data_IF_310886366751
#
_entry.id   IF_310886366751
#
_cell.length_a   1.000
_cell.length_b   1.000
_cell.length_c   1.000
_cell.angle_alpha   90.00
_cell.angle_beta   90.00
_cell.angle_gamma   90.00
#
_symmetry.space_group_name_H-M   'P 1'
#
loop_
_entity.id
_entity.type
_entity.pdbx_description
1 polymer ?
#
# COMPACT_ATOMS: atom_id res chain seq x y z
N UNK A 1 27.17 10.56 -27.90
CA UNK A 1 27.30 10.85 -27.06
C UNK A 1 25.29 10.89 -26.46
N UNK A 2 25.87 10.54 -25.40
CA UNK A 2 24.06 10.96 -24.86
C UNK A 2 23.70 12.06 -24.46
N UNK A 3 22.46 12.44 -24.86
CA UNK A 3 21.82 13.80 -24.48
C UNK A 3 20.91 13.84 -23.86
N UNK A 4 20.61 14.96 -23.04
CA UNK A 4 19.60 14.85 -22.02
C UNK A 4 18.10 14.31 -22.49
N UNK A 5 17.79 14.55 -24.23
CA UNK A 5 16.89 14.25 -24.87
C UNK A 5 16.84 12.33 -24.53
N UNK A 6 17.84 11.86 -24.83
CA UNK A 6 18.13 10.29 -24.63
C UNK A 6 17.56 9.97 -23.23
N UNK A 7 18.23 10.38 -22.02
CA UNK A 7 18.34 10.12 -21.42
C UNK A 7 17.00 10.11 -20.79
N UNK A 8 15.67 11.48 -20.76
CA UNK A 8 14.49 11.25 -20.77
C UNK A 8 13.50 10.61 -21.16
N UNK A 9 14.51 9.92 -22.82
CA UNK A 9 13.54 9.03 -23.62
C UNK A 9 13.61 7.82 -22.90
N UNK A 10 14.80 7.38 -22.02
CA UNK A 10 15.02 6.02 -21.19
C UNK A 10 14.55 5.97 -20.28
N UNK A 11 14.38 7.45 -19.23
CA UNK A 11 13.19 7.56 -17.74
C UNK A 11 11.73 7.00 -18.75
N UNK A 12 11.14 7.62 -19.34
CA UNK A 12 9.97 7.22 -19.75
C UNK A 12 9.90 5.69 -19.90
N UNK A 13 10.91 5.04 -21.14
CA UNK A 13 10.70 3.87 -21.09
C UNK A 13 10.66 3.16 -19.68
N UNK A 14 11.17 3.84 -18.72
CA UNK A 14 11.41 3.15 -17.50
C UNK A 14 10.11 2.88 -16.68
N UNK A 15 9.59 4.29 -16.88
CA UNK A 15 8.63 4.45 -16.18
C UNK A 15 7.20 3.68 -16.89
N UNK A 16 7.03 3.31 -18.44
CA UNK A 16 6.07 2.58 -19.02
C UNK A 16 6.28 1.15 -18.72
N UNK A 17 7.70 0.88 -17.99
CA UNK A 17 7.52 -0.59 -17.84
C UNK A 17 7.03 -0.97 -16.24
N UNK A 18 7.64 -0.18 -15.51
CA UNK A 18 7.14 0.15 -14.07
C UNK A 18 5.37 0.02 -14.45
N UNK A 19 4.92 0.46 -14.79
CA UNK A 19 3.08 0.45 -15.24
C UNK A 19 2.59 -1.06 -16.07
N UNK A 20 3.57 -1.29 -17.02
CA UNK A 20 3.42 -3.15 -17.32
C UNK A 20 3.43 -4.25 -16.23
N UNK A 21 4.61 -3.65 -15.50
CA UNK A 21 4.57 -5.09 -14.62
C UNK A 21 3.63 -4.40 -12.89
N UNK A 22 2.99 -3.56 -12.91
CA UNK A 22 2.29 -3.42 -12.16
C UNK A 22 1.52 -4.45 -12.83
N UNK A 23 0.77 -4.33 -13.24
CA UNK A 23 0.08 -4.74 -14.40
C UNK A 23 -0.24 -6.05 -14.46
N UNK A 24 1.29 -6.65 -14.98
CA UNK A 24 1.63 -7.89 -14.71
C UNK A 24 1.19 -8.88 -13.04
N UNK A 25 1.85 -7.95 -12.63
CA UNK A 25 1.69 -8.45 -10.73
C UNK A 25 0.41 -8.43 -10.13
N UNK A 26 0.10 -7.71 -10.99
CA UNK A 26 -2.14 -7.29 -10.42
C UNK A 26 -2.48 -8.70 -11.19
N UNK A 27 -2.49 -9.25 -12.35
CA UNK A 27 -2.71 -10.20 -12.94
C UNK A 27 -2.13 -11.85 -12.63
N UNK A 28 -1.26 -11.40 -12.67
CA UNK A 28 -0.60 -12.66 -11.54
C UNK A 28 -1.06 -13.15 -9.98
N UNK A 29 -1.46 -12.07 -9.64
CA UNK A 29 -1.91 -12.25 -8.01
C UNK A 29 -3.40 -12.67 -8.20
N UNK A 30 -3.86 -12.23 -9.19
CA UNK A 30 -5.41 -12.64 -9.37
C UNK A 30 -5.67 -13.90 -9.60
N UNK A 31 -4.69 -14.47 -10.30
CA UNK A 31 -4.37 -16.00 -11.08
C UNK A 31 -4.16 -16.57 -9.88
N UNK A 32 -3.39 -16.75 -8.97
CA UNK A 32 -2.32 -17.38 -7.79
C UNK A 32 -3.46 -17.56 -6.55
N UNK A 33 -4.81 -16.19 -6.77
CA UNK A 33 -6.07 -16.80 -5.29
C UNK A 33 -7.05 -17.13 -6.95
N UNK A 34 -7.16 -17.22 -7.34
CA UNK A 34 -8.12 -18.14 -8.26
C UNK A 34 -7.45 -19.66 -8.23
N UNK A 35 -6.52 -19.61 -8.39
CA UNK A 35 -5.83 -21.25 -8.39
C UNK A 35 -6.06 -22.13 -6.94
N UNK A 36 -5.75 -20.89 -5.94
CA UNK A 36 -5.80 -21.39 -4.68
C UNK A 36 -7.36 -22.13 -4.11
N UNK A 37 -7.61 -20.98 -4.69
CA UNK A 37 -9.62 -21.80 -4.07
C UNK A 37 -9.92 -22.73 -4.95
N UNK A 38 -9.21 -23.01 -6.16
CA UNK A 38 -9.30 -24.34 -6.91
C UNK A 38 -9.05 -25.40 -6.17
N UNK A 39 -7.57 -24.97 -5.77
CA UNK A 39 -7.05 -26.33 -4.89
C UNK A 39 -7.47 -26.64 -3.74
N UNK A 40 -7.72 -25.58 -3.32
CA UNK A 40 -8.20 -25.87 -1.86
C UNK A 40 -9.87 -26.83 -1.78
N UNK A 41 -10.37 -26.39 -2.79
CA UNK A 41 -11.98 -27.20 -2.95
C UNK A 41 -11.43 -28.53 -3.46
N UNK A 42 -10.68 -28.73 -4.11
CA UNK A 42 -10.58 -30.15 -4.99
C UNK A 42 -9.63 -30.58 -3.89
N UNK A 43 -8.62 -30.30 -3.00
CA UNK A 43 -8.10 -31.09 -1.67
C UNK A 43 -8.90 -31.40 -0.92
N UNK A 44 -10.36 -30.95 -0.26
CA UNK A 44 -11.47 -31.24 -0.15
C UNK A 44 -12.64 -32.46 -0.63
N UNK A 45 -12.21 -32.05 -1.68
CA UNK A 45 -13.13 -32.88 -2.52
C UNK A 45 -12.64 -34.15 -2.08
N UNK A 46 -11.14 -34.22 -2.41
CA UNK A 46 -10.63 -35.54 -2.83
C UNK A 46 -10.56 -36.10 -1.01
N UNK A 47 -10.27 -35.55 -0.53
CA UNK A 47 -9.77 -36.19 1.01
C UNK A 47 -8.30 -36.03 1.14
N UNK A 48 -7.47 -35.13 0.47
CA UNK A 48 -6.26 -34.71 -0.01
C UNK A 48 -5.52 -33.59 1.40
N UNK A 49 -5.26 -33.80 2.50
CA UNK A 49 -4.97 -33.07 3.29
C UNK A 49 -3.16 -32.21 2.56
N UNK A 50 -2.20 -32.92 1.75
CA UNK A 50 -1.10 -32.48 1.16
C UNK A 50 -0.87 -33.56 0.03
N UNK A 51 -0.04 -32.49 -1.04
CA UNK A 51 0.59 -32.95 -2.21
C UNK A 51 1.98 -32.55 -2.60
N UNK A 52 2.91 -33.35 -2.79
CA UNK A 52 4.07 -32.86 -2.77
C UNK A 52 4.11 -32.93 -4.53
N UNK A 53 5.09 -31.83 -5.06
CA UNK A 53 5.47 -31.93 -6.43
C UNK A 53 6.81 -30.57 -6.44
N UNK A 54 7.62 -30.86 -7.84
CA UNK A 54 8.45 -29.79 -8.10
C UNK A 54 9.33 -29.14 -7.01
N UNK A 55 9.33 -30.13 -5.94
CA UNK A 55 10.45 -30.06 -4.88
C UNK A 55 9.58 -29.55 -3.72
N UNK A 56 8.38 -29.25 -3.61
CA UNK A 56 7.27 -28.51 -2.65
C UNK A 56 6.62 -29.59 -2.22
N UNK A 57 5.77 -29.57 -0.82
CA UNK A 57 4.66 -30.11 -0.18
C UNK A 57 3.67 -28.61 0.26
N UNK A 58 2.58 -28.96 -0.16
CA UNK A 58 1.52 -28.08 -0.31
C UNK A 58 0.42 -29.03 0.58
N UNK A 59 0.67 -28.36 1.58
CA UNK A 59 -0.45 -28.86 2.50
C UNK A 59 -2.26 -28.00 2.53
N UNK A 60 -3.10 -28.47 3.07
CA UNK A 60 -4.40 -28.08 3.05
C UNK A 60 -4.61 -27.15 4.73
N UNK A 61 -4.64 -25.84 4.70
CA UNK A 61 -4.66 -25.41 5.98
C UNK A 61 -6.22 -24.60 6.11
N UNK A 62 -6.62 -24.70 7.43
CA UNK A 62 -7.74 -24.21 8.43
C UNK A 62 -7.33 -22.69 9.07
N UNK A 63 -7.43 -21.87 8.59
CA UNK A 63 -7.10 -20.31 8.76
C UNK A 63 -8.59 -20.38 9.29
N UNK A 64 -8.22 -18.77 10.21
CA UNK A 64 -9.01 -17.93 10.58
C UNK A 64 -8.93 -16.37 10.80
N UNK A 65 -9.24 -14.99 9.67
CA UNK A 65 -8.50 -14.03 9.36
C UNK A 65 -9.24 -13.03 10.79
N UNK A 66 -8.72 -12.34 11.48
CA UNK A 66 -9.66 -11.20 12.08
C UNK A 66 -8.82 -9.63 12.07
N UNK A 67 -10.15 -9.13 11.84
CA UNK A 67 -9.84 -7.73 11.33
C UNK A 67 -10.96 -6.79 12.02
N UNK A 68 -10.28 -5.57 12.05
CA UNK A 68 -11.72 -4.50 12.23
C UNK A 68 -12.71 -4.70 11.48
N UNK A 69 -13.67 -4.54 12.31
CA UNK A 69 -15.32 -4.21 11.48
C UNK A 69 -15.24 -3.07 11.28
N UNK A 70 -15.83 -2.74 10.40
CA UNK A 70 -16.50 -1.36 9.46
C UNK A 70 -16.99 -0.91 10.49
N UNK A 71 -16.83 1.07 10.10
CA UNK A 71 -17.26 1.84 11.09
C UNK A 71 -18.94 1.75 11.58
N UNK A 72 -19.45 1.03 9.93
CA UNK A 72 -21.26 1.22 9.69
C UNK A 72 -21.78 -0.05 10.50
N UNK A 73 -20.72 -1.48 10.69
CA UNK A 73 -21.12 -2.56 11.51
C UNK A 73 -21.01 -2.13 12.87
N UNK A 74 -19.67 -1.29 13.44
CA UNK A 74 -19.85 -1.14 14.50
C UNK A 74 -20.35 0.00 15.42
N UNK A 75 -21.28 1.00 14.76
CA UNK A 75 -21.96 1.78 14.64
C UNK A 75 -24.03 0.96 15.04
N UNK A 76 -24.13 -0.03 14.60
CA UNK A 76 -25.43 -1.15 14.62
C UNK A 76 -25.36 -1.36 16.10
N UNK A 77 -24.13 -1.79 16.95
CA UNK A 77 -24.17 -1.85 18.29
C UNK A 77 -23.52 -0.93 19.41
N UNK A 78 -22.91 -0.03 18.85
CA UNK A 78 -22.98 1.33 19.63
C UNK A 78 -21.06 1.42 19.92
N UNK A 79 -20.77 -0.21 19.43
CA UNK A 79 -18.73 -0.41 19.97
C UNK A 79 -18.55 0.59 19.34
N UNK A 80 -16.60 0.65 20.15
CA UNK A 80 -15.61 1.21 19.59
C UNK A 80 -14.48 0.75 19.27
N UNK A 81 -14.03 0.27 18.83
CA UNK A 81 -13.00 -0.48 18.77
C UNK A 81 -11.70 -0.75 19.55
N UNK A 82 -11.41 0.49 19.60
CA UNK A 82 -10.29 0.98 20.86
C UNK A 82 -10.10 1.12 22.04
N UNK A 83 -11.56 1.61 22.39
CA UNK A 83 -11.81 1.57 23.91
C UNK A 83 -12.51 -0.22 24.09
N UNK A 84 -12.90 -0.96 23.39
CA UNK A 84 -12.99 -2.07 23.35
C UNK A 84 -11.65 -3.09 23.97
N UNK A 85 -10.90 -3.18 22.65
CA UNK A 85 -9.56 -3.60 22.88
C UNK A 85 -9.18 -3.31 24.32
N UNK A 86 -9.16 -1.94 24.85
CA UNK A 86 -8.55 -1.55 26.50
C UNK A 86 -9.45 -2.45 27.38
N UNK A 87 -10.97 -1.89 27.08
CA UNK A 87 -11.37 -2.95 28.45
C UNK A 87 -11.20 -4.63 28.18
N UNK A 88 -10.73 -5.24 27.35
CA UNK A 88 -10.49 -6.57 26.97
C UNK A 88 -8.99 -6.99 27.53
N UNK A 89 -8.35 -5.72 28.10
CA UNK A 89 -6.89 -5.77 28.19
C UNK A 89 -6.04 -5.92 26.86
N UNK A 90 -6.04 -5.39 25.83
CA UNK A 90 -5.45 -5.77 24.92
C UNK A 90 -4.66 -4.49 24.12
N UNK A 91 -4.97 -3.02 25.08
CA UNK A 91 -4.34 -1.96 24.68
C UNK A 91 -3.04 -1.86 24.54
N UNK A 92 -2.23 -2.63 24.55
CA UNK A 92 -0.98 -2.95 24.44
C UNK A 92 -0.28 -2.86 22.92
N UNK A 93 -1.33 -3.58 21.94
CA UNK A 93 -1.44 -3.44 20.71
C UNK A 93 -2.24 -2.20 20.17
N UNK A 94 -2.28 -0.87 20.45
CA UNK A 94 -2.59 0.16 19.97
C UNK A 94 -1.42 0.98 19.95
N UNK A 95 -1.18 1.78 18.46
CA UNK A 95 0.29 2.67 18.45
C UNK A 95 -0.18 3.34 18.08
N UNK A 96 0.24 4.76 18.68
CA UNK A 96 0.26 6.41 18.11
C UNK A 96 0.77 6.18 17.04
N UNK A 97 0.43 6.73 15.52
CA UNK A 97 1.39 6.84 14.45
C UNK A 97 0.72 7.95 13.44
N UNK A 98 1.86 9.07 12.64
CA UNK A 98 1.22 9.62 11.94
C UNK A 98 1.31 9.00 10.38
N UNK A 99 0.51 9.26 9.59
CA UNK A 99 1.01 8.81 8.12
C UNK A 99 1.73 9.95 7.80
N UNK A 100 3.01 9.79 7.30
CA UNK A 100 3.99 9.90 6.58
C UNK A 100 3.46 11.20 5.13
N UNK A 101 2.46 10.91 4.23
CA UNK A 101 1.84 11.58 3.22
C UNK A 101 1.03 12.77 4.11
N UNK A 102 0.63 12.75 5.12
CA UNK A 102 -0.40 13.45 5.63
C UNK A 102 0.75 14.38 6.37
N UNK A 103 1.78 13.83 6.97
CA UNK A 103 2.45 14.75 7.72
C UNK A 103 3.68 15.36 6.76
N UNK A 104 4.13 15.21 6.20
CA UNK A 104 4.25 15.81 4.44
C UNK A 104 3.40 16.80 3.99
N UNK A 105 2.35 16.95 3.50
CA UNK A 105 1.47 17.83 3.85
C UNK A 105 1.02 18.92 4.64
N UNK A 106 0.83 18.42 5.80
CA UNK A 106 0.72 19.33 7.35
C UNK A 106 2.34 20.61 7.44
N UNK A 107 3.59 19.52 7.05
CA UNK A 107 4.67 20.21 7.83
C UNK A 107 4.53 21.00 6.18
N UNK A 108 4.10 21.28 5.25
CA UNK A 108 4.79 22.24 3.54
C UNK A 108 3.60 23.34 4.01
N UNK A 109 2.26 22.84 4.57
CA UNK A 109 1.00 23.66 5.10
C UNK A 109 1.81 25.05 6.07
N UNK A 110 1.99 24.52 7.00
CA UNK A 110 2.74 24.78 8.25
C UNK A 110 3.91 25.63 7.86
N UNK A 111 4.91 25.51 6.84
CA UNK A 111 5.78 26.32 7.01
C UNK A 111 5.46 27.11 5.29
N UNK A 112 4.50 27.59 4.75
CA UNK A 112 3.85 28.35 3.51
C UNK A 112 3.19 28.95 4.60
N UNK A 113 2.23 28.76 5.75
CA UNK A 113 1.67 29.61 7.10
C UNK A 113 3.01 30.58 7.87
N UNK A 114 3.94 29.91 8.16
CA UNK A 114 4.23 30.33 9.47
C UNK A 114 6.35 31.08 8.79
N UNK A 115 6.45 30.66 7.58
CA UNK A 115 7.72 30.56 6.96
C UNK A 115 9.02 29.84 7.19
N UNK A 116 8.59 29.04 8.77
CA UNK A 116 10.09 27.95 8.68
C UNK A 116 9.18 27.18 10.11
N UNK A 117 9.34 25.96 10.39
CA UNK A 117 9.77 25.07 11.35
C UNK A 117 10.03 26.05 12.66
N UNK A 118 8.68 25.69 13.35
CA UNK A 118 9.46 26.28 15.08
C UNK A 118 10.52 24.91 15.41
N UNK A 119 11.22 25.54 16.15
CA UNK A 119 12.47 25.14 17.38
C UNK A 119 11.90 23.66 17.62
N UNK A 120 10.71 23.37 18.05
CA UNK A 120 10.02 22.29 18.80
C UNK A 120 9.72 21.40 17.48
N UNK A 121 9.64 21.62 16.28
CA UNK A 121 9.00 20.89 15.33
C UNK A 121 10.37 20.62 14.78
N UNK A 122 11.49 21.40 14.60
CA UNK A 122 12.32 21.29 14.11
C UNK A 122 13.25 20.17 14.84
N UNK A 123 13.20 19.64 16.07
CA UNK A 123 13.48 18.61 16.86
C UNK A 123 12.95 17.51 16.39
N UNK A 124 12.18 17.58 15.88
CA UNK A 124 11.57 15.95 15.69
C UNK A 124 11.38 15.59 14.59
N UNK A 125 11.47 16.90 13.37
CA UNK A 125 10.91 16.60 12.01
C UNK A 125 12.53 17.30 11.36
N UNK A 126 12.49 15.71 10.22
CA UNK A 126 13.72 16.19 9.40
C UNK A 126 13.41 16.65 8.15
N UNK A 127 14.20 17.70 7.77
CA UNK A 127 14.03 18.42 6.81
C UNK A 127 15.11 18.26 5.71
N UNK A 128 14.93 18.30 4.27
CA UNK A 128 15.97 18.09 3.17
C UNK A 128 15.11 18.50 2.07
N UNK A 129 16.26 19.48 1.26
CA UNK A 129 15.53 19.85 0.03
C UNK A 129 16.06 19.18 -1.03
N UNK A 130 15.51 18.67 -2.45
CA UNK A 130 15.96 17.39 -3.41
C UNK A 130 15.25 18.32 -4.52
N UNK A 131 15.66 17.98 -5.56
CA UNK A 131 15.17 18.23 -7.24
C UNK A 131 14.41 16.82 -7.89
N UNK A 132 13.42 17.24 -8.29
CA UNK A 132 12.95 16.04 -8.68
C UNK A 132 12.44 15.94 -10.21
N UNK A 133 11.79 15.16 -10.98
CA UNK A 133 11.34 14.80 -12.32
C UNK A 133 10.09 14.59 -11.95
N UNK A 134 9.51 15.60 -12.78
CA UNK A 134 8.15 15.40 -13.30
C UNK A 134 7.34 15.25 -14.42
N UNK A 135 6.97 13.50 -14.56
CA UNK A 135 6.26 14.01 -15.68
C UNK A 135 4.99 14.34 -15.75
N UNK A 136 4.55 14.94 -16.54
CA UNK A 136 2.85 15.34 -16.95
C UNK A 136 2.44 15.10 -18.83
N UNK A 137 1.49 14.98 -19.18
CA UNK A 137 0.88 14.78 -20.48
C UNK A 137 1.16 16.34 -20.88
N UNK A 138 1.49 16.37 -22.08
CA UNK A 138 1.76 17.63 -23.05
C UNK A 138 0.55 17.99 -23.29
N UNK A 139 0.29 19.87 -22.81
CA UNK A 139 -1.02 20.02 -22.88
C UNK A 139 -1.10 20.40 -24.74
N UNK A 140 -2.49 19.96 -24.62
CA UNK A 140 -3.06 19.85 -26.34
C UNK A 140 -3.45 21.75 -26.67
N UNK A 141 -2.36 21.66 -27.46
CA UNK A 141 -2.93 22.92 -28.38
C UNK A 141 -4.12 23.05 -29.02
N UNK A 142 -5.05 23.69 -28.59
CA UNK A 142 -6.29 24.09 -29.09
C UNK A 142 -6.43 24.27 -30.30
N UNK A 143 -7.16 23.32 -31.38
CA UNK A 143 -7.17 23.68 -32.63
C UNK A 143 -8.41 24.79 -32.66
N UNK A 144 -8.01 25.56 -33.74
CA UNK A 144 -9.94 26.48 -33.90
C UNK A 144 -9.91 26.10 -35.80
#
# INVERSE_FOLDING_TARGET
MRTLLDMVKEYQALLERKDELATLTKENTAAIEAAKLEITQQMIDDDCPRISTGGYTFTLQSKTAYSKRSEAEMAETGADFFSTLREEGLGDIIVETVNARTLQSTMSAYVEEHGELSEALEAVIKTYDYNDVARRKEARMMQR
#
